data_IF_363830468636
#
_entry.id   IF_363830468636
#
_cell.length_a   1.000
_cell.length_b   1.000
_cell.length_c   1.000
_cell.angle_alpha   90.00
_cell.angle_beta   90.00
_cell.angle_gamma   90.00
#
_symmetry.space_group_name_H-M   'P 1'
#
loop_
_entity.id
_entity.type
_entity.pdbx_description
1 polymer ?
#
# COMPACT_ATOMS: atom_id res chain seq x y z
N UNK A 1 -10.80 32.86 -13.55
CA UNK A 1 -9.45 32.89 -12.75
C UNK A 1 -9.11 34.06 -12.22
N UNK A 2 -9.08 34.38 -11.26
CA UNK A 2 -9.12 36.10 -10.32
C UNK A 2 -7.96 36.26 -10.04
N UNK A 3 -6.90 36.42 -9.28
CA UNK A 3 -5.87 37.14 -8.82
C UNK A 3 -5.97 37.88 -7.31
N UNK A 4 -7.18 38.07 -6.82
CA UNK A 4 -8.08 38.70 -6.14
C UNK A 4 -8.07 38.09 -4.44
N UNK A 5 -7.99 36.46 -4.57
CA UNK A 5 -7.56 35.75 -2.98
C UNK A 5 -8.89 35.34 -2.76
N UNK A 6 -10.31 35.34 -4.06
CA UNK A 6 -11.26 34.99 -3.07
C UNK A 6 -12.11 33.94 -4.02
N UNK A 7 -12.71 33.17 -3.24
CA UNK A 7 -13.88 32.26 -3.40
C UNK A 7 -14.79 32.89 -4.02
N UNK A 8 -15.67 32.88 -5.25
CA UNK A 8 -16.48 34.12 -5.39
C UNK A 8 -17.40 33.08 -6.36
N UNK A 9 -18.84 32.66 -6.03
CA UNK A 9 -19.98 32.23 -6.94
C UNK A 9 -21.19 32.99 -6.92
N UNK A 10 -21.47 32.80 -7.88
CA UNK A 10 -22.82 33.79 -8.45
C UNK A 10 -23.85 32.64 -9.04
N UNK A 11 -24.72 33.31 -9.14
CA UNK A 11 -26.15 32.74 -9.67
C UNK A 11 -26.92 33.62 -10.51
N UNK A 12 -26.59 34.01 -12.02
CA UNK A 12 -26.64 35.00 -12.54
C UNK A 12 -26.13 36.11 -12.11
N UNK A 13 -26.95 37.31 -11.35
CA UNK A 13 -26.32 38.27 -10.95
C UNK A 13 -25.97 38.60 -9.25
N UNK A 14 -26.39 37.59 -9.26
CA UNK A 14 -26.39 37.49 -7.53
C UNK A 14 -25.23 36.91 -6.64
N UNK A 15 -24.60 37.32 -5.95
CA UNK A 15 -23.45 36.39 -5.17
C UNK A 15 -24.09 35.81 -4.32
N UNK A 16 -23.50 34.25 -4.54
CA UNK A 16 -24.24 33.32 -3.10
C UNK A 16 -23.14 32.63 -2.55
N UNK A 17 -22.10 32.71 -2.55
CA UNK A 17 -21.00 32.89 -1.71
C UNK A 17 -19.60 33.23 -2.08
N UNK A 18 -19.11 34.30 -1.05
CA UNK A 18 -17.93 34.85 -0.76
C UNK A 18 -17.04 34.59 0.29
N UNK A 19 -15.94 33.78 -0.04
CA UNK A 19 -15.06 33.52 1.16
C UNK A 19 -13.37 34.22 0.58
N UNK A 20 -12.67 34.63 1.67
CA UNK A 20 -10.83 34.77 1.35
C UNK A 20 -10.15 33.43 1.30
N UNK A 21 -9.74 32.85 0.36
CA UNK A 21 -9.49 31.48 0.14
C UNK A 21 -8.23 31.16 1.31
N UNK A 22 -7.69 32.19 1.69
CA UNK A 22 -7.02 32.45 3.02
C UNK A 22 -7.82 31.53 4.74
N UNK A 23 -8.49 31.96 4.53
CA UNK A 23 -9.88 31.45 5.41
C UNK A 23 -10.24 29.73 5.14
N UNK A 24 -10.28 29.62 4.14
CA UNK A 24 -11.16 28.40 3.38
C UNK A 24 -9.19 27.10 3.09
N UNK A 25 -8.56 27.96 3.32
CA UNK A 25 -7.04 26.78 3.69
C UNK A 25 -7.53 26.94 5.53
N UNK A 26 -6.60 27.90 5.59
CA UNK A 26 -6.03 28.25 6.36
C UNK A 26 -7.26 28.39 8.04
N UNK A 27 -8.24 28.46 7.93
CA UNK A 27 -9.27 29.26 8.58
C UNK A 27 -9.48 28.17 10.02
N UNK A 28 -9.27 26.91 9.89
CA UNK A 28 -9.98 25.94 11.07
C UNK A 28 -8.28 25.46 11.56
N UNK A 29 -8.41 25.56 12.58
CA UNK A 29 -7.22 25.33 13.77
C UNK A 29 -6.80 23.68 13.46
N UNK A 30 -5.59 23.17 14.00
CA UNK A 30 -5.24 22.52 13.65
C UNK A 30 -5.35 21.30 14.93
N UNK A 31 -6.14 20.02 14.93
CA UNK A 31 -6.19 19.29 16.11
C UNK A 31 -5.36 18.98 16.69
N UNK A 32 -5.24 19.41 18.29
CA UNK A 32 -4.09 18.69 19.13
C UNK A 32 -4.69 17.31 20.11
N UNK A 33 -3.48 16.38 20.17
CA UNK A 33 -4.10 15.48 20.86
C UNK A 33 -3.01 14.82 22.17
N UNK A 34 -3.60 14.45 22.97
CA UNK A 34 -2.80 14.02 23.84
C UNK A 34 -3.08 12.42 24.12
N UNK A 35 -1.73 11.65 23.78
CA UNK A 35 -1.26 10.54 24.00
C UNK A 35 -0.94 9.83 24.96
N UNK A 36 -1.19 8.48 25.36
CA UNK A 36 -0.17 7.74 26.11
C UNK A 36 0.11 6.62 25.85
N UNK A 37 0.99 5.77 25.63
CA UNK A 37 1.81 4.96 24.74
C UNK A 37 1.51 3.73 26.36
N UNK A 38 0.95 2.41 25.96
CA UNK A 38 1.28 1.69 26.79
C UNK A 38 1.61 0.07 26.06
N UNK A 39 2.90 -0.69 26.22
CA UNK A 39 3.37 -1.90 25.89
C UNK A 39 2.07 -2.57 26.06
N UNK A 40 1.89 -3.52 24.80
CA UNK A 40 0.81 -4.26 24.66
C UNK A 40 1.78 -6.05 26.10
N UNK A 41 1.10 -6.67 26.47
CA UNK A 41 1.30 -7.57 26.97
C UNK A 41 0.58 -9.62 26.64
N UNK A 42 1.54 -9.63 25.97
CA UNK A 42 1.46 -11.14 25.36
C UNK A 42 1.87 -12.32 26.17
N UNK A 43 0.58 -12.90 26.01
CA UNK A 43 1.29 -14.53 26.45
C UNK A 43 2.47 -15.54 26.04
N UNK A 44 3.19 -15.61 26.89
CA UNK A 44 4.36 -16.44 26.17
C UNK A 44 4.00 -17.85 25.20
N UNK A 45 4.11 -17.94 24.12
CA UNK A 45 3.88 -18.87 22.95
C UNK A 45 4.47 -20.29 23.71
N UNK A 46 4.07 -21.24 23.81
CA UNK A 46 5.00 -22.52 23.86
C UNK A 46 4.94 -23.11 22.76
N UNK A 47 5.85 -23.49 22.35
CA UNK A 47 5.89 -24.65 21.01
C UNK A 47 5.24 -26.07 21.44
N UNK A 48 4.69 -27.01 20.62
CA UNK A 48 4.55 -27.77 20.47
C UNK A 48 6.25 -28.98 20.66
N UNK A 49 6.45 -29.80 21.84
CA UNK A 49 7.60 -30.63 20.98
C UNK A 49 7.73 -31.34 20.79
N UNK A 50 7.08 -31.82 19.71
CA UNK A 50 6.89 -32.86 17.85
C UNK A 50 5.54 -32.48 17.46
N UNK A 51 6.06 -31.10 16.38
CA UNK A 51 5.13 -30.63 15.51
C UNK A 51 4.92 -31.67 14.39
N UNK A 52 3.86 -31.81 14.26
CA UNK A 52 3.73 -32.10 12.64
C UNK A 52 3.78 -31.28 11.33
N UNK A 53 4.94 -31.02 10.96
CA UNK A 53 5.48 -30.11 9.65
C UNK A 53 4.77 -29.95 8.87
N UNK A 54 4.13 -31.62 8.22
CA UNK A 54 3.08 -31.21 7.03
C UNK A 54 1.75 -30.87 7.06
N UNK A 55 1.04 -31.08 8.82
CA UNK A 55 -0.10 -30.65 9.08
C UNK A 55 0.05 -28.90 9.06
N UNK A 56 1.15 -28.50 9.75
CA UNK A 56 1.50 -26.99 9.76
C UNK A 56 1.78 -26.27 8.32
N UNK A 57 2.54 -27.02 7.36
CA UNK A 57 2.45 -26.31 6.35
C UNK A 57 1.63 -26.46 5.81
N UNK A 58 0.30 -27.69 5.20
CA UNK A 58 -0.46 -27.59 5.15
C UNK A 58 -1.73 -26.40 5.44
N UNK A 59 -1.92 -25.94 7.06
CA UNK A 59 -2.46 -25.23 7.24
C UNK A 59 -2.31 -23.76 7.13
N UNK A 60 -0.97 -23.71 7.09
CA UNK A 60 -0.38 -22.18 6.45
C UNK A 60 -1.01 -22.31 5.40
N UNK A 61 -0.42 -22.41 3.68
CA UNK A 61 -0.69 -22.49 2.73
C UNK A 61 -2.29 -22.90 2.57
N UNK A 62 -2.92 -23.24 3.84
CA UNK A 62 -4.77 -22.91 3.74
C UNK A 62 -5.34 -21.63 4.26
N UNK A 63 -4.07 -20.91 4.63
CA UNK A 63 -4.30 -19.66 5.72
C UNK A 63 -4.92 -18.55 4.41
N UNK A 64 -6.05 -17.87 4.02
CA UNK A 64 -6.66 -16.68 3.10
C UNK A 64 -5.48 -15.32 2.92
N UNK A 65 -4.21 -15.46 4.04
CA UNK A 65 -3.50 -14.57 4.19
C UNK A 65 -2.04 -14.88 3.89
N UNK A 66 -2.03 -16.31 3.13
CA UNK A 66 -1.40 -17.23 2.35
C UNK A 66 -1.24 -17.86 0.91
N UNK A 67 -2.51 -18.42 1.09
CA UNK A 67 -3.20 -19.17 0.20
C UNK A 67 -3.19 -18.08 -1.16
N UNK A 68 -3.23 -18.95 -2.25
CA UNK A 68 -3.23 -18.38 -3.93
C UNK A 68 -4.16 -17.22 -4.01
N UNK A 69 -3.93 -16.23 -4.47
CA UNK A 69 -4.50 -15.34 -4.93
C UNK A 69 -5.04 -14.61 -6.55
N UNK A 70 -4.88 -16.06 -6.85
CA UNK A 70 -5.32 -16.23 -8.64
C UNK A 70 -6.53 -16.16 -8.94
N UNK A 71 -7.77 -16.69 -8.40
CA UNK A 71 -9.02 -16.63 -8.43
C UNK A 71 -9.22 -15.04 -8.50
N UNK A 72 -9.10 -14.29 -7.72
CA UNK A 72 -9.60 -12.98 -7.47
C UNK A 72 -8.65 -12.04 -8.82
N UNK A 73 -7.30 -12.48 -8.87
CA UNK A 73 -6.44 -11.27 -9.61
C UNK A 73 -6.52 -11.95 -10.96
N UNK A 74 -6.81 -12.94 -11.30
CA UNK A 74 -7.44 -13.74 -13.12
C UNK A 74 -8.52 -12.59 -13.56
N UNK A 75 -9.20 -12.20 -12.45
CA UNK A 75 -10.70 -11.27 -12.94
C UNK A 75 -10.31 -10.19 -13.31
N UNK A 76 -9.20 -9.71 -12.93
CA UNK A 76 -8.70 -8.39 -13.93
C UNK A 76 -8.27 -7.97 -15.31
N UNK A 77 -8.25 -7.11 -16.12
CA UNK A 77 -7.27 -7.07 -17.07
C UNK A 77 -5.84 -6.92 -17.09
N UNK A 78 -4.88 -7.56 -17.20
CA UNK A 78 -3.61 -7.18 -16.68
C UNK A 78 -2.49 -7.12 -18.21
N UNK A 79 -3.27 -6.35 -19.28
CA UNK A 79 -2.47 -6.60 -20.56
C UNK A 79 -3.06 -5.20 -21.66
N UNK A 80 -4.33 -4.94 -20.82
CA UNK A 80 -4.82 -3.51 -21.53
C UNK A 80 -3.46 -2.66 -22.12
N UNK A 81 -3.20 -2.11 -23.37
CA UNK A 81 -2.10 -1.16 -23.75
C UNK A 81 -0.72 -1.67 -23.91
N UNK A 82 -0.88 -3.14 -23.43
CA UNK A 82 0.43 -3.62 -23.88
C UNK A 82 1.91 -2.98 -22.82
N UNK A 83 1.42 -2.48 -21.96
CA UNK A 83 2.69 -1.88 -21.27
C UNK A 83 2.94 -2.77 -20.04
N UNK A 84 2.35 -3.70 -19.46
CA UNK A 84 2.70 -4.93 -18.69
C UNK A 84 4.06 -5.84 -19.16
N UNK A 85 5.07 -5.36 -18.20
CA UNK A 85 6.39 -5.84 -18.65
C UNK A 85 6.20 -7.21 -17.47
N UNK A 86 6.38 -7.26 -16.18
CA UNK A 86 5.96 -8.24 -15.53
C UNK A 86 4.11 -8.46 -14.71
N UNK A 87 4.67 -9.34 -15.09
CA UNK A 87 2.75 -9.51 -15.02
C UNK A 87 2.47 -10.29 -13.21
N UNK A 88 1.21 -10.36 -13.21
CA UNK A 88 1.27 -10.65 -11.52
C UNK A 88 1.20 -12.63 -11.47
N UNK A 89 1.26 -13.16 -12.51
CA UNK A 89 1.36 -14.61 -13.06
C UNK A 89 2.91 -14.51 -13.65
N UNK A 90 3.56 -15.40 -13.79
CA UNK A 90 4.94 -15.45 -14.48
C UNK A 90 5.23 -17.09 -14.55
N UNK A 91 6.55 -17.66 -15.18
CA UNK A 91 6.41 -19.04 -15.29
C UNK A 91 5.97 -19.22 -16.98
N UNK A 92 6.58 -20.84 -16.90
CA UNK A 92 6.29 -21.31 -18.33
C UNK A 92 4.47 -21.66 -18.61
N UNK A 93 3.95 -22.23 -17.09
CA UNK A 93 2.57 -21.71 -17.24
C UNK A 93 1.59 -20.94 -16.62
N UNK A 94 2.46 -19.85 -16.33
CA UNK A 94 2.03 -18.51 -15.94
C UNK A 94 0.69 -18.68 -14.28
N UNK A 95 1.85 -19.65 -13.67
CA UNK A 95 1.11 -20.23 -12.49
C UNK A 95 2.02 -19.90 -11.19
N UNK A 96 3.47 -19.12 -11.56
CA UNK A 96 4.24 -18.32 -10.22
C UNK A 96 3.50 -17.10 -9.76
N UNK A 97 2.98 -16.72 -8.33
CA UNK A 97 3.25 -15.46 -8.25
C UNK A 97 4.27 -14.59 -8.49
N UNK A 98 4.41 -12.95 -9.19
CA UNK A 98 5.63 -12.08 -9.24
C UNK A 98 5.21 -11.44 -8.07
N UNK A 99 6.58 -11.23 -6.91
CA UNK A 99 6.56 -10.34 -6.23
C UNK A 99 6.25 -8.53 -6.02
N UNK A 100 6.06 -8.57 -7.57
CA UNK A 100 5.92 -6.81 -8.22
C UNK A 100 5.82 -6.61 -9.28
N UNK A 101 4.83 -5.54 -9.95
CA UNK A 101 4.27 -5.37 -11.30
C UNK A 101 5.66 -4.45 -11.87
N UNK A 102 6.12 -4.77 -13.01
CA UNK A 102 6.65 -3.94 -13.88
C UNK A 102 6.16 -3.29 -14.74
N UNK A 103 5.64 -2.05 -15.39
CA UNK A 103 4.91 -1.52 -16.49
C UNK A 103 6.19 -0.53 -17.39
N UNK A 104 6.20 -0.89 -18.91
CA UNK A 104 7.08 -0.22 -19.36
C UNK A 104 6.13 0.18 -20.48
N UNK A 105 6.32 1.79 -20.14
CA UNK A 105 4.99 2.54 -21.08
C UNK A 105 5.29 3.49 -22.20
N UNK A 106 7.16 3.45 -22.40
CA UNK A 106 7.47 3.94 -23.80
C UNK A 106 7.91 2.78 -24.47
N UNK A 107 7.15 2.61 -25.78
CA UNK A 107 7.14 1.62 -26.52
C UNK A 107 8.55 1.75 -27.30
N UNK A 108 9.54 0.19 -26.86
CA UNK A 108 10.87 0.53 -27.61
C UNK A 108 11.70 0.71 -26.51
N UNK A 109 11.62 1.28 -25.62
CA UNK A 109 12.89 1.85 -24.35
C UNK A 109 12.73 0.85 -23.61
N UNK A 110 13.85 0.49 -22.86
CA UNK A 110 14.13 -0.53 -21.64
C UNK A 110 13.92 0.31 -20.29
N UNK A 111 12.82 1.27 -20.56
CA UNK A 111 12.90 2.41 -19.06
C UNK A 111 11.29 2.17 -19.17
N UNK A 112 11.22 1.54 -17.53
CA UNK A 112 9.89 0.58 -16.98
C UNK A 112 9.72 1.08 -15.64
N UNK A 113 8.73 1.19 -14.86
CA UNK A 113 7.97 1.93 -13.67
C UNK A 113 8.24 0.42 -12.59
N UNK A 114 8.73 0.01 -11.64
CA UNK A 114 8.34 -1.03 -10.37
C UNK A 114 7.25 -0.24 -9.80
N UNK A 115 6.50 -1.31 -9.65
CA UNK A 115 4.76 -1.31 -8.34
C UNK A 115 5.32 -2.07 -7.30
N UNK A 116 5.46 -2.15 -5.75
CA UNK A 116 5.21 -2.90 -5.45
C UNK A 116 4.66 -2.18 -3.64
N UNK A 117 4.04 -3.38 -3.56
CA UNK A 117 3.43 -2.73 -1.68
C UNK A 117 4.21 -4.24 -0.36
N UNK A 118 3.90 -3.57 0.14
CA UNK A 118 4.03 -4.27 1.79
C UNK A 118 3.12 -4.04 2.85
N UNK A 119 2.48 -4.97 3.24
CA UNK A 119 1.39 -4.91 4.48
C UNK A 119 1.74 -5.84 5.55
N UNK A 120 1.84 -5.36 6.81
CA UNK A 120 2.21 -6.39 7.99
C UNK A 120 1.20 -5.96 9.01
N UNK A 121 -0.12 -6.42 9.06
CA UNK A 121 -0.79 -5.28 9.99
C UNK A 121 -0.86 -5.90 11.45
N UNK A 122 -0.53 -7.28 11.62
CA UNK A 122 -0.24 -8.11 12.32
C UNK A 122 0.63 -7.78 13.25
N UNK A 123 1.86 -7.31 12.84
CA UNK A 123 3.24 -6.68 13.55
C UNK A 123 2.54 -5.28 14.52
N UNK A 124 1.52 -4.74 14.07
CA UNK A 124 1.16 -3.53 15.22
C UNK A 124 0.13 -4.03 16.41
N UNK A 125 0.23 -5.28 16.67
CA UNK A 125 -0.44 -5.55 17.95
C UNK A 125 0.66 -5.92 19.17
N UNK A 126 1.83 -6.05 17.92
CA UNK A 126 3.07 -6.25 19.27
C UNK A 126 3.99 -4.50 19.36
N UNK A 127 4.00 -4.32 18.44
CA UNK A 127 4.96 -2.92 18.27
C UNK A 127 4.53 -2.40 16.66
N UNK A 128 3.43 -1.21 16.71
CA UNK A 128 3.32 -0.20 15.61
C UNK A 128 4.59 0.42 14.80
N UNK A 129 5.73 0.18 15.45
CA UNK A 129 6.65 1.14 14.89
C UNK A 129 7.67 -0.21 13.76
N UNK A 130 7.69 -1.26 14.71
CA UNK A 130 8.15 -2.68 14.16
C UNK A 130 6.92 -3.00 12.97
N UNK A 131 6.18 -2.68 12.77
CA UNK A 131 4.94 -3.15 11.78
C UNK A 131 5.39 -2.07 11.02
N UNK A 132 5.93 -0.99 10.85
CA UNK A 132 6.32 -0.13 9.92
C UNK A 132 7.55 -0.15 9.00
N UNK A 133 8.28 -0.60 9.78
CA UNK A 133 9.75 -0.88 9.26
C UNK A 133 9.37 -2.56 8.54
N UNK A 134 8.69 -3.36 8.69
CA UNK A 134 8.32 -4.39 8.58
C UNK A 134 8.31 -4.46 7.18
N UNK A 135 6.42 -3.38 7.38
CA UNK A 135 6.00 -3.13 5.81
C UNK A 135 6.70 -2.58 4.63
N UNK A 136 7.86 -1.54 5.07
CA UNK A 136 8.38 -0.53 4.34
C UNK A 136 9.61 -1.72 3.50
N UNK A 137 9.96 -2.66 4.56
CA UNK A 137 11.06 -3.93 4.40
C UNK A 137 10.50 -4.78 3.01
N UNK A 138 9.36 -4.76 3.52
CA UNK A 138 8.98 -6.18 2.06
C UNK A 138 8.33 -5.08 0.68
N UNK A 139 7.98 -4.08 0.91
CA UNK A 139 7.51 -3.06 -0.25
C UNK A 139 8.82 -2.95 -1.29
N UNK A 140 10.13 -2.86 -0.41
CA UNK A 140 11.74 -2.64 -1.02
C UNK A 140 11.80 -4.22 -1.67
N UNK A 141 11.80 -5.16 -0.52
CA UNK A 141 12.36 -6.22 -0.87
C UNK A 141 11.29 -6.75 -2.58
N UNK A 142 10.43 -6.63 -2.63
CA UNK A 142 9.21 -7.00 -3.79
C UNK A 142 9.82 -6.34 -5.15
N UNK A 143 10.13 -5.34 -4.79
CA UNK A 143 10.60 -3.92 -5.65
C UNK A 143 12.39 -4.66 -6.10
N UNK A 144 12.91 -4.84 -5.55
CA UNK A 144 14.45 -5.04 -5.78
C UNK A 144 14.46 -6.78 -6.45
N UNK A 145 13.26 -7.66 -6.00
CA UNK A 145 13.49 -8.91 -6.84
C UNK A 145 13.13 -8.83 -8.05
N UNK A 146 12.28 -7.69 -8.94
CA UNK A 146 12.14 -7.25 -9.93
C UNK A 146 12.95 -6.77 -10.29
N UNK A 147 13.65 -5.76 -9.80
CA UNK A 147 15.28 -5.06 -10.87
C UNK A 147 15.27 -3.46 -10.27
N UNK A 148 14.41 -3.10 -9.52
CA UNK A 148 14.56 -1.45 -9.00
C UNK A 148 15.74 -1.01 -8.88
N UNK A 149 16.25 0.05 -9.51
CA UNK A 149 17.32 0.85 -9.03
C UNK A 149 16.55 1.63 -8.12
N UNK A 150 17.21 1.26 -6.53
CA UNK A 150 16.42 1.23 -5.12
C UNK A 150 17.12 3.12 -5.25
N UNK A 151 17.88 3.85 -5.67
CA UNK A 151 18.34 4.92 -5.60
C UNK A 151 17.50 6.20 -6.09
N UNK A 152 16.41 5.54 -6.91
CA UNK A 152 15.07 6.15 -7.78
C UNK A 152 13.74 5.83 -7.33
N UNK A 153 13.63 5.04 -6.36
CA UNK A 153 12.46 4.93 -5.55
C UNK A 153 11.61 5.46 -4.43
N UNK A 154 10.01 5.73 -5.11
CA UNK A 154 9.45 6.72 -4.32
C UNK A 154 8.62 6.20 -3.26
N UNK A 155 8.37 6.25 -1.98
CA UNK A 155 7.30 5.50 -1.16
C UNK A 155 6.04 6.44 -0.77
N UNK A 156 5.00 5.73 -1.20
CA UNK A 156 3.40 6.60 -0.81
C UNK A 156 3.05 5.61 0.47
N UNK A 157 2.81 6.78 1.45
CA UNK A 157 2.10 5.35 2.80
C UNK A 157 0.37 6.00 2.89
N UNK A 158 0.26 5.02 3.20
CA UNK A 158 -1.64 4.58 3.57
C UNK A 158 -1.78 4.79 5.02
N UNK A 159 -2.08 5.54 5.83
CA UNK A 159 -2.36 5.26 7.48
C UNK A 159 -4.20 4.91 7.61
N UNK A 160 -4.10 3.35 8.14
CA UNK A 160 -5.70 3.33 8.95
C UNK A 160 -5.74 3.12 10.21
N UNK A 161 -6.03 4.25 10.63
CA UNK A 161 -6.45 4.05 12.45
C UNK A 161 -7.56 4.11 12.59
N UNK A 162 -8.48 4.14 13.42
CA UNK A 162 -9.46 4.27 14.17
C UNK A 162 -9.89 5.72 14.22
N UNK A 163 -11.04 5.99 14.72
CA UNK A 163 -10.73 8.03 14.59
C UNK A 163 -10.38 8.28 15.83
N UNK A 164 -9.41 9.33 16.15
CA UNK A 164 -8.50 9.40 17.11
C UNK A 164 -9.59 10.10 18.26
#
# INVERSE_FOLDING_TARGET
>A
FTDDGRFLVRHGDDVVALLPLEFLHDGVPQLRLESVWSPPEHATFVAPETPDHNDLLLRLLARPNVASKEDWVRQYDHEVIAQTAVKPFVGVERDGPADAAVIAPLHGSSRGLVISNGIVPRYADLDAGAMVVAAVDEAVRNAVCVGIDVDRMAGLDNFCWPDP
#
